data_IF_212687272858
#
_entry.id   IF_212687272858
#
_cell.length_a   1.000
_cell.length_b   1.000
_cell.length_c   1.000
_cell.angle_alpha   90.00
_cell.angle_beta   90.00
_cell.angle_gamma   90.00
#
_symmetry.space_group_name_H-M   'P 1'
#
loop_
_entity.id
_entity.type
_entity.pdbx_description
1 polymer ?
#
# COMPACT_ATOMS: atom_id res chain seq x y z
N UNK A 1 2.85 11.69 2.21
CA UNK A 1 2.82 10.57 3.12
C UNK A 1 3.80 10.32 4.25
N UNK A 2 3.23 10.32 5.34
CA UNK A 2 4.44 10.12 6.25
C UNK A 2 4.60 8.52 6.28
N UNK A 3 6.29 7.96 7.05
CA UNK A 3 6.90 7.02 6.99
C UNK A 3 6.14 6.24 7.50
N UNK A 4 5.42 4.63 7.53
CA UNK A 4 4.78 3.78 8.35
C UNK A 4 6.18 3.23 8.96
N UNK A 5 7.41 3.60 9.11
CA UNK A 5 8.47 3.07 9.37
C UNK A 5 8.78 3.66 11.02
N UNK A 6 8.37 2.96 12.04
CA UNK A 6 8.77 3.26 13.15
C UNK A 6 7.88 4.24 13.68
N UNK A 7 6.65 3.52 14.22
CA UNK A 7 5.27 4.14 14.64
C UNK A 7 5.00 2.92 16.17
N UNK A 8 5.18 3.71 16.72
CA UNK A 8 4.61 3.19 18.46
C UNK A 8 2.87 3.31 17.97
N UNK A 9 2.13 2.14 17.89
CA UNK A 9 0.83 2.38 18.00
C UNK A 9 0.66 1.80 19.46
N UNK A 10 -0.41 2.78 19.57
CA UNK A 10 -1.18 2.60 20.90
C UNK A 10 -1.88 1.37 21.19
N UNK A 11 -2.44 0.45 20.07
CA UNK A 11 -3.57 -0.69 19.54
C UNK A 11 -3.48 -1.18 18.46
N UNK A 12 -4.02 -2.42 18.24
CA UNK A 12 -4.21 -3.19 17.04
C UNK A 12 -5.04 -2.35 16.07
N UNK A 13 -5.97 -1.53 16.36
CA UNK A 13 -6.75 -0.44 15.30
C UNK A 13 -6.20 -0.05 14.78
N UNK A 14 -5.38 0.93 15.52
CA UNK A 14 -4.26 1.80 15.12
C UNK A 14 -3.24 1.54 13.58
N UNK A 15 -2.64 0.18 14.13
CA UNK A 15 -1.80 -0.40 13.56
C UNK A 15 -2.71 -0.84 12.09
N UNK A 16 -3.38 -1.33 12.27
CA UNK A 16 -4.65 -1.79 11.27
C UNK A 16 -5.08 -1.23 10.41
N UNK A 17 -5.80 0.06 11.02
CA UNK A 17 -5.89 1.30 9.93
C UNK A 17 -4.89 1.88 8.72
N UNK A 18 -3.85 2.16 9.65
CA UNK A 18 -2.20 2.23 8.90
C UNK A 18 -1.64 1.45 8.16
N UNK A 19 -1.65 0.39 8.05
CA UNK A 19 -1.40 -1.39 7.02
C UNK A 19 -2.59 -0.98 6.33
N UNK A 20 -3.77 -0.83 6.72
CA UNK A 20 -5.14 -0.86 5.48
C UNK A 20 -4.69 0.54 4.32
N UNK A 21 -4.47 1.44 4.77
CA UNK A 21 -3.96 2.80 4.09
C UNK A 21 -2.65 2.76 3.59
N UNK A 22 -2.41 1.93 3.99
CA UNK A 22 -0.77 1.61 2.79
C UNK A 22 -0.72 0.52 1.77
N UNK A 23 -1.60 -0.46 1.79
CA UNK A 23 -2.26 -1.61 0.89
C UNK A 23 -2.95 -1.40 0.47
N UNK A 24 -4.23 -0.85 0.47
CA UNK A 24 -4.92 -0.04 -0.52
C UNK A 24 -4.54 1.51 -1.33
N UNK A 25 -4.24 2.53 -0.35
CA UNK A 25 -4.10 3.44 -0.92
C UNK A 25 -2.74 3.78 -1.63
N UNK A 26 -1.75 3.28 -1.06
CA UNK A 26 -0.61 3.31 -1.84
C UNK A 26 -0.06 2.15 -2.32
N UNK A 27 -0.06 0.97 -1.72
CA UNK A 27 0.55 0.01 -2.64
C UNK A 27 -0.16 -0.94 -3.86
N UNK A 28 -1.34 -0.44 -4.08
CA UNK A 28 -2.11 -1.38 -4.89
C UNK A 28 -2.51 -0.15 -5.80
N UNK A 29 -2.38 1.16 -5.05
CA UNK A 29 -3.13 2.21 -6.20
C UNK A 29 -2.23 2.85 -6.56
N UNK A 30 -0.75 2.67 -6.19
CA UNK A 30 0.09 3.96 -6.92
C UNK A 30 1.34 3.60 -7.10
N UNK A 31 1.78 2.81 -6.39
CA UNK A 31 2.89 1.94 -5.99
C UNK A 31 3.25 1.22 -7.40
N UNK A 32 4.30 1.79 -8.26
CA UNK A 32 4.71 0.73 -9.33
C UNK A 32 5.60 -0.37 -9.43
N UNK A 33 5.54 -0.93 -10.41
CA UNK A 33 6.62 -2.55 -10.05
C UNK A 33 7.35 -2.69 -11.44
N UNK A 34 8.40 -2.50 -11.14
CA UNK A 34 9.46 -3.23 -12.53
C UNK A 34 8.84 -4.70 -13.29
N UNK A 35 8.82 -5.35 -12.28
CA UNK A 35 8.17 -6.91 -12.41
C UNK A 35 6.94 -6.95 -13.35
N UNK A 36 6.00 -5.77 -13.03
CA UNK A 36 4.66 -5.89 -13.99
C UNK A 36 5.01 -4.38 -14.85
N UNK A 37 5.80 -3.62 -15.48
CA UNK A 37 6.01 -3.43 -16.74
C UNK A 37 6.14 -1.78 -16.32
N UNK A 38 6.15 -1.75 -14.89
CA UNK A 38 6.26 -0.38 -14.53
C UNK A 38 4.60 0.48 -14.17
N UNK A 39 3.57 -0.26 -14.11
CA UNK A 39 2.13 -0.24 -13.72
C UNK A 39 1.77 -0.28 -12.33
N UNK A 40 0.59 -0.02 -11.69
CA UNK A 40 0.38 -0.40 -10.39
C UNK A 40 -0.27 -1.70 -10.52
N UNK A 41 -0.42 -2.64 -8.96
CA UNK A 41 -0.85 -3.90 -8.82
C UNK A 41 -2.19 -3.80 -9.89
N UNK A 42 -3.19 -3.09 -9.30
CA UNK A 42 -4.37 -2.57 -9.36
C UNK A 42 -4.94 -2.73 -10.75
N UNK A 43 -3.40 -1.72 -11.79
CA UNK A 43 -3.28 -1.35 -13.29
C UNK A 43 -3.43 -3.24 -13.78
N UNK A 44 -2.66 -4.02 -13.19
CA UNK A 44 -2.27 -4.93 -13.54
C UNK A 44 -3.32 -5.70 -13.75
N UNK A 45 -4.01 -6.36 -12.53
CA UNK A 45 -4.90 -6.84 -12.66
C UNK A 45 -6.60 -6.63 -13.35
N UNK A 46 -6.45 -5.60 -13.56
CA UNK A 46 -7.99 -5.13 -14.99
C UNK A 46 -6.73 -5.64 -16.19
N UNK A 47 -5.79 -6.04 -16.37
CA UNK A 47 -5.61 -6.13 -17.44
C UNK A 47 -5.61 -7.89 -17.53
N UNK A 48 -5.87 -8.74 -16.92
CA UNK A 48 -5.77 -9.62 -16.97
C UNK A 48 -7.16 -10.40 -17.25
#
# INVERSE_FOLDING_TARGET
MKPVWQRDYANHAEARKDMMQYIVGFYNAVRLHSTLGYITPVDYEFML
#
